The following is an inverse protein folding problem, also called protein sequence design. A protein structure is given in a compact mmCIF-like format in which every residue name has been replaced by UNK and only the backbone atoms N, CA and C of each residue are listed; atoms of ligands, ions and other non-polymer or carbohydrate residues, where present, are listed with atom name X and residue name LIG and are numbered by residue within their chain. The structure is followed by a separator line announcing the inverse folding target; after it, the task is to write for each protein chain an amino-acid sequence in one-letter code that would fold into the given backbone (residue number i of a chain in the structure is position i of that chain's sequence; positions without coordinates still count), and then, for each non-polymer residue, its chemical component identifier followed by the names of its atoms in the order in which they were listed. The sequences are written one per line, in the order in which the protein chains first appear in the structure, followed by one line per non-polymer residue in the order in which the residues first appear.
data_IF_076128737711
#
_entry.id   IF_076128737711
#
_cell.length_a   1.000
_cell.length_b   1.000
_cell.length_c   1.000
_cell.angle_alpha   90.00
_cell.angle_beta   90.00
_cell.angle_gamma   90.00
#
_symmetry.space_group_name_H-M   'P 1'
#
loop_
_entity.id
_entity.type
_entity.pdbx_description
1 polymer ?
#
# COMPACT_ATOMS: atom_id res chain seq x y z
N UNK A 1 -27.13 3.46 -23.26
CA UNK A 1 -25.54 1.97 -23.04
C UNK A 1 -24.06 3.29 -22.68
N UNK A 2 -24.05 3.81 -21.76
CA UNK A 2 -23.19 4.84 -21.17
C UNK A 2 -21.23 3.58 -20.60
N UNK A 3 -20.41 3.95 -21.45
CA UNK A 3 -19.30 2.98 -21.27
C UNK A 3 -19.24 3.91 -19.76
N UNK A 4 -18.36 2.68 -19.21
CA UNK A 4 -17.95 2.94 -17.81
C UNK A 4 -16.91 4.31 -17.84
N UNK A 5 -17.14 4.98 -16.29
CA UNK A 5 -16.35 5.95 -16.83
C UNK A 5 -14.70 5.75 -15.90
N UNK A 6 -14.03 6.57 -16.66
CA UNK A 6 -12.78 6.17 -16.17
C UNK A 6 -12.33 6.98 -14.44
N UNK A 7 -11.69 6.13 -13.54
CA UNK A 7 -11.49 6.19 -12.40
C UNK A 7 -11.07 7.56 -11.73
N UNK A 8 -11.07 8.65 -10.98
CA UNK A 8 -10.72 9.39 -10.37
C UNK A 8 -9.43 9.70 -9.64
N UNK A 9 -8.61 10.99 -9.85
CA UNK A 9 -7.34 10.74 -9.61
C UNK A 9 -7.28 10.68 -7.71
N UNK A 10 -6.20 10.22 -6.96
CA UNK A 10 -6.38 9.89 -5.67
C UNK A 10 -6.19 11.33 -4.96
N UNK A 11 -6.22 11.66 -3.80
CA UNK A 11 -6.42 12.67 -2.74
C UNK A 11 -4.80 12.91 -2.40
N UNK A 12 -4.23 14.03 -3.13
CA UNK A 12 -3.12 14.55 -2.54
C UNK A 12 -2.64 14.40 -0.84
N UNK A 13 -2.04 13.45 -0.84
CA UNK A 13 -1.37 13.35 0.73
C UNK A 13 -0.61 14.04 1.46
N UNK A 14 -0.79 14.56 2.73
CA UNK A 14 0.11 15.41 3.59
C UNK A 14 2.05 15.93 3.02
N UNK A 15 2.51 17.10 2.98
CA UNK A 15 3.95 16.66 2.61
C UNK A 15 5.03 16.30 3.93
N UNK A 16 6.12 16.47 3.21
CA UNK A 16 6.87 15.00 3.36
C UNK A 16 8.06 15.42 4.59
N UNK A 17 8.85 14.18 5.31
CA UNK A 17 10.11 14.26 5.37
C UNK A 17 11.04 13.36 4.57
N UNK A 18 11.29 13.82 3.08
CA UNK A 18 12.85 13.12 2.72
C UNK A 18 13.48 11.71 2.28
N UNK A 19 12.97 11.17 2.53
CA UNK A 19 12.79 9.66 2.47
C UNK A 19 11.51 9.28 1.28
N UNK A 20 11.38 9.57 0.02
CA UNK A 20 10.41 9.07 -0.83
C UNK A 20 9.77 8.49 -0.65
N UNK A 21 8.18 8.61 -1.01
CA UNK A 21 7.47 7.73 -0.19
C UNK A 21 7.31 6.25 -1.15
N UNK A 22 6.64 5.12 -0.37
CA UNK A 22 6.55 3.68 -1.20
C UNK A 22 5.49 4.15 -2.25
N UNK A 23 5.56 3.94 -3.38
CA UNK A 23 4.59 4.13 -4.51
C UNK A 23 3.73 2.80 -4.93
N UNK A 24 2.66 2.83 -4.63
CA UNK A 24 1.52 1.97 -4.92
C UNK A 24 1.68 1.45 -7.02
N UNK A 25 2.19 0.58 -7.28
CA UNK A 25 1.91 0.31 -8.54
C UNK A 25 0.54 -0.23 -9.28
N UNK A 26 -0.18 -1.14 -7.81
CA UNK A 26 -1.32 -1.70 -8.35
C UNK A 26 -1.97 -1.91 -7.23
N UNK A 27 -3.21 -1.68 -6.62
CA UNK A 27 -4.16 -1.90 -5.57
C UNK A 27 -5.49 -2.05 -6.10
N UNK A 28 -6.00 -2.64 -5.08
CA UNK A 28 -7.59 -2.70 -5.20
C UNK A 28 -8.31 -1.20 -5.34
N UNK A 29 -9.65 -1.66 -6.00
CA UNK A 29 -10.41 -0.91 -6.38
C UNK A 29 -11.04 0.27 -4.81
N UNK A 30 -11.39 1.28 -4.99
CA UNK A 30 -11.94 1.62 -3.66
C UNK A 30 -13.24 0.89 -3.43
N UNK A 31 -13.95 0.02 -4.21
CA UNK A 31 -15.18 -0.82 -3.83
C UNK A 31 -14.35 -2.07 -4.38
N UNK A 32 -14.27 -3.05 -3.58
CA UNK A 32 -13.72 -4.42 -4.13
C UNK A 32 -15.02 -5.70 -4.16
N UNK A 33 -15.54 -6.51 -4.88
CA UNK A 33 -16.07 -7.14 -4.67
C UNK A 33 -15.30 -8.56 -4.86
N UNK A 34 -14.40 -8.51 -4.02
CA UNK A 34 -13.61 -9.73 -4.25
C UNK A 34 -12.48 -9.92 -3.09
N UNK A 35 -12.42 -10.77 -2.16
CA UNK A 35 -12.38 -10.97 -0.94
C UNK A 35 -10.66 -11.47 -1.16
N UNK A 36 -10.18 -10.63 -2.00
CA UNK A 36 -8.59 -10.66 -2.45
C UNK A 36 -8.20 -9.58 -2.88
N UNK A 37 -6.94 -8.98 -2.01
CA UNK A 37 -6.75 -7.76 -3.15
C UNK A 37 -4.95 -7.54 -3.32
N UNK A 38 -4.71 -7.79 -4.23
CA UNK A 38 -3.29 -7.43 -4.53
C UNK A 38 -2.61 -5.80 -4.63
N UNK A 39 -1.19 -5.94 -3.96
CA UNK A 39 -0.96 -4.51 -3.65
C UNK A 39 0.19 -4.87 -4.19
N UNK A 40 0.92 -3.92 -5.19
CA UNK A 40 1.94 -3.72 -5.56
C UNK A 40 2.42 -2.26 -5.25
N UNK A 41 3.90 -2.40 -4.88
CA UNK A 41 4.48 -1.04 -4.14
C UNK A 41 6.28 -1.25 -4.47
N UNK A 42 6.66 0.04 -4.74
CA UNK A 42 7.91 0.24 -5.22
C UNK A 42 8.32 1.31 -4.29
N UNK A 43 9.89 1.13 -4.16
CA UNK A 43 10.02 2.38 -3.17
C UNK A 43 11.83 2.67 -4.07
N UNK A 44 11.20 3.82 -4.88
CA UNK A 44 12.46 4.21 -5.68
C UNK A 44 14.00 4.55 -5.12
N UNK A 45 13.80 4.58 -3.27
CA UNK A 45 14.90 4.95 -2.71
C UNK A 45 15.83 3.35 -2.60
N UNK A 46 15.00 2.28 -3.09
CA UNK A 46 15.69 1.11 -2.20
C UNK A 46 15.63 0.53 -3.51
N UNK A 47 17.24 0.56 -3.52
CA UNK A 47 18.00 0.23 -5.00
C UNK A 47 18.91 -0.84 -4.56
N UNK A 48 19.51 -1.72 -5.27
CA UNK A 48 20.78 -2.38 -4.95
C UNK A 48 21.36 -2.14 -4.37
N UNK A 49 22.06 -1.03 -4.37
CA UNK A 49 22.98 0.37 -3.00
C UNK A 49 22.47 0.14 -1.89
N UNK A 50 21.07 0.43 -1.68
CA UNK A 50 20.37 0.37 -0.51
C UNK A 50 19.54 -0.47 -0.03
N UNK A 51 19.76 -1.31 0.99
CA UNK A 51 18.98 -2.34 1.47
C UNK A 51 17.54 -1.67 2.28
N UNK A 52 16.27 -1.97 2.02
CA UNK A 52 15.31 -1.45 2.56
C UNK A 52 14.78 -2.98 3.36
N UNK A 53 13.26 -2.89 3.77
CA UNK A 53 12.85 -3.52 4.26
C UNK A 53 11.36 -3.01 4.31
N UNK A 54 10.35 -3.47 3.72
CA UNK A 54 9.27 -3.12 3.86
C UNK A 54 8.10 -3.96 4.83
N UNK A 55 7.57 -3.25 5.19
CA UNK A 55 6.68 -3.32 6.51
C UNK A 55 5.26 -3.01 6.28
N UNK A 56 4.23 -3.95 5.87
CA UNK A 56 3.04 -3.77 6.14
C UNK A 56 2.20 -4.14 7.07
N UNK A 57 1.31 -3.26 7.41
CA UNK A 57 0.07 -3.59 7.86
C UNK A 57 -1.22 -3.62 7.77
N UNK A 58 -1.85 -4.27 7.61
CA UNK A 58 -3.37 -4.36 7.35
C UNK A 58 -4.32 -3.97 8.51
N UNK A 59 -4.80 -2.63 8.78
CA UNK A 59 -6.17 -2.38 9.65
C UNK A 59 -5.17 -2.08 10.99
N UNK A 60 -6.02 -3.19 12.11
CA UNK A 60 -5.66 -2.78 12.81
C UNK A 60 -4.46 -4.27 13.74
N UNK A 61 -3.56 -5.11 12.76
CA UNK A 61 -2.86 -6.11 12.62
C UNK A 61 -1.65 -5.28 12.55
N UNK A 62 -1.03 -6.09 13.67
CA UNK A 62 0.83 -5.99 14.06
C UNK A 62 1.45 -5.73 12.62
N UNK A 63 2.60 -4.92 12.58
CA UNK A 63 2.69 -4.83 11.37
C UNK A 63 4.10 -5.75 11.25
N UNK A 64 3.81 -6.22 10.00
CA UNK A 64 4.82 -7.11 9.59
C UNK A 64 5.75 -7.16 8.15
N UNK A 65 6.90 -7.81 8.36
CA UNK A 65 7.71 -7.67 6.98
C UNK A 65 7.36 -8.36 5.93
N UNK A 66 6.61 -7.30 4.65
CA UNK A 66 6.68 -7.85 3.37
C UNK A 66 7.54 -7.50 2.50
N UNK A 67 6.70 -8.50 0.71
CA UNK A 67 7.54 -7.88 -0.31
C UNK A 67 6.63 -7.64 -1.40
N UNK A 68 6.56 -6.90 -2.12
CA UNK A 68 6.46 -6.76 -3.25
C UNK A 68 6.22 -7.87 -4.04
N UNK A 69 5.45 -8.13 -4.96
CA UNK A 69 3.87 -8.19 -4.34
C UNK A 69 3.44 -8.96 -3.53
N UNK A 70 2.15 -7.92 -3.02
CA UNK A 70 1.76 -8.63 -1.56
C UNK A 70 0.22 -9.09 -2.06
N UNK A 71 -0.22 -10.43 -1.70
CA UNK A 71 -1.62 -10.59 -2.00
C UNK A 71 -1.97 -11.03 -0.79
N UNK A 72 -3.34 -10.62 -0.71
CA UNK A 72 -4.07 -10.54 0.92
C UNK A 72 -5.18 -10.96 0.29
N UNK A 73 -5.76 -12.50 1.19
CA UNK A 73 -6.79 -13.66 1.14
C UNK A 73 -7.50 -13.64 1.79
N UNK A 74 -8.64 -14.11 2.12
CA UNK A 74 -9.49 -13.72 3.47
C UNK A 74 -9.89 -12.96 3.82
N UNK A 75 -10.10 -11.95 3.24
CA UNK A 75 -10.71 -10.25 3.67
C UNK A 75 -11.84 -10.78 4.05
N UNK A 76 -12.70 -9.75 4.87
CA UNK A 76 -13.98 -9.61 5.28
C UNK A 76 -14.77 -9.31 4.74
N UNK A 77 -15.76 -8.82 4.47
CA UNK A 77 -16.88 -7.98 3.84
C UNK A 77 -16.59 -6.67 5.00
N UNK A 78 -16.28 -5.23 4.47
CA UNK A 78 -15.85 -3.84 5.01
C UNK A 78 -15.03 -3.15 4.63
N UNK A 79 -14.49 -2.38 5.46
CA UNK A 79 -13.74 -1.21 5.35
C UNK A 79 -12.53 -1.48 5.71
N UNK A 80 -11.43 -1.87 4.58
CA UNK A 80 -10.12 -2.46 5.16
C UNK A 80 -8.93 -1.12 4.75
N UNK A 81 -7.98 -1.12 5.72
CA UNK A 81 -6.61 -0.20 5.34
C UNK A 81 -5.79 -1.09 5.26
N UNK A 82 -4.61 -0.59 4.18
CA UNK A 82 -3.25 -1.13 3.75
C UNK A 82 -2.31 -0.44 4.38
N UNK A 83 -1.92 -0.33 4.98
CA UNK A 83 -0.49 0.83 5.26
C UNK A 83 1.08 -0.02 5.13
N UNK A 84 1.82 0.74 4.20
CA UNK A 84 3.37 0.16 3.70
C UNK A 84 3.99 1.17 3.62
N UNK A 85 5.06 0.70 4.61
CA UNK A 85 6.58 1.81 4.92
C UNK A 85 7.49 0.98 4.15
N UNK A 86 8.60 1.70 4.00
CA UNK A 86 10.06 0.84 3.76
C UNK A 86 11.28 1.45 4.93
N UNK A 87 11.62 0.54 5.72
CA UNK A 87 13.25 1.14 6.29
C UNK A 87 14.35 0.71 5.94
N UNK A 88 14.87 1.72 6.01
CA UNK A 88 16.27 1.16 5.42
C UNK A 88 17.28 0.39 6.33
N UNK A 89 17.82 -0.31 5.86
CA UNK A 89 18.72 -1.42 7.16
C UNK A 89 20.00 -0.29 7.37
N UNK A 90 19.79 -0.06 8.84
CA UNK A 90 20.56 0.49 9.35
C UNK A 90 20.71 2.20 9.54
N UNK A 91 19.34 2.28 9.30
CA UNK A 91 18.71 4.10 9.88
C UNK A 91 17.68 3.56 10.77
N UNK A 92 17.75 5.08 11.64
CA UNK A 92 16.46 4.94 12.66
C UNK A 92 15.59 5.61 11.49
N UNK A 93 15.84 6.13 10.87
CA UNK A 93 14.71 6.67 9.76
C UNK A 93 14.02 5.53 8.78
N UNK A 94 12.27 5.58 9.51
CA UNK A 94 11.39 5.10 8.59
C UNK A 94 11.24 5.91 7.25
N UNK A 95 11.00 5.47 5.73
CA UNK A 95 10.15 5.95 5.18
C UNK A 95 8.72 7.09 5.26
N UNK A 96 8.08 7.09 4.74
CA UNK A 96 6.84 7.43 5.03
C UNK A 96 5.75 6.59 4.60
N UNK A 97 5.14 6.22 5.59
CA UNK A 97 3.92 5.77 5.39
C UNK A 97 2.76 5.60 4.81
N UNK A 98 2.68 4.86 3.85
CA UNK A 98 1.63 5.14 2.73
C UNK A 98 0.37 4.19 2.90
N UNK A 99 -1.09 4.44 2.81
CA UNK A 99 -1.62 4.28 3.63
C UNK A 99 -2.93 4.14 2.11
N UNK A 100 -3.74 2.63 2.39
CA UNK A 100 -4.20 2.48 0.89
C UNK A 100 -5.80 2.15 1.81
N UNK A 101 -7.03 2.82 1.60
CA UNK A 101 -8.21 2.68 2.10
C UNK A 101 -8.66 2.04 1.37
N UNK A 102 -10.09 0.81 0.88
CA UNK A 102 -10.70 0.18 0.67
C UNK A 102 -12.01 -0.59 1.14
N UNK A 103 -12.96 -0.55 0.29
CA UNK A 103 -13.78 -1.45 0.82
C UNK A 103 -14.52 -2.86 0.55
N UNK A 104 -14.26 -3.93 0.79
CA UNK A 104 -14.77 -5.07 0.40
C UNK A 104 -16.35 -5.67 0.30
N UNK A 105 -17.05 -5.82 -1.00
CA UNK A 105 -18.30 -5.75 -0.77
C UNK A 105 -18.42 -7.08 -1.64
N UNK A 106 -18.59 -8.02 -0.90
CA UNK A 106 -18.50 -9.72 -1.75
C UNK A 106 -20.02 -10.20 -2.05
#
# INVERSE_FOLDING_TARGET
PQPPSPPLPPPPGPPPPSFGPAEFAVQPPELSASEIAEFHFSTPRCNPSVWCVHICRLDNQPPETCGSPVTLTSLQEGPHTFTVFAAASGEISQGDPVSINWVVDT
#
